data_IF_583926056925
#
_entry.id   IF_583926056925
#
_cell.length_a   1.000
_cell.length_b   1.000
_cell.length_c   1.000
_cell.angle_alpha   90.00
_cell.angle_beta   90.00
_cell.angle_gamma   90.00
#
_symmetry.space_group_name_H-M   'P 1'
#
loop_
_entity.id
_entity.type
_entity.pdbx_description
1 polymer ?
#
# COMPACT_ATOMS: atom_id res chain seq x y z
N UNK A 1 23.38 -14.69 -32.12
CA UNK A 1 23.07 -13.08 -31.78
C UNK A 1 22.37 -12.60 -30.39
N UNK A 2 21.76 -13.30 -30.24
CA UNK A 2 20.68 -13.32 -28.68
C UNK A 2 22.01 -13.81 -27.68
N UNK A 3 22.94 -14.03 -27.44
CA UNK A 3 23.95 -14.59 -26.42
C UNK A 3 24.44 -12.89 -26.06
N UNK A 4 24.85 -12.39 -26.92
CA UNK A 4 25.82 -11.01 -27.65
C UNK A 4 24.85 -9.77 -26.75
N UNK A 5 23.46 -9.97 -27.43
CA UNK A 5 22.34 -9.04 -26.86
C UNK A 5 22.05 -8.97 -25.33
N UNK A 6 22.54 -10.19 -24.95
CA UNK A 6 21.63 -10.50 -23.27
C UNK A 6 23.42 -9.91 -22.32
N UNK A 7 24.61 -9.97 -23.18
CA UNK A 7 25.83 -9.48 -22.39
C UNK A 7 25.74 -8.23 -22.46
N UNK A 8 25.53 -7.11 -23.31
CA UNK A 8 25.17 -5.99 -23.27
C UNK A 8 24.04 -4.77 -22.23
N UNK A 9 23.39 -5.93 -22.10
CA UNK A 9 21.88 -5.51 -20.72
C UNK A 9 22.94 -4.85 -19.74
N UNK A 10 22.69 -3.78 -19.56
CA UNK A 10 22.72 -2.96 -17.70
C UNK A 10 22.06 -3.13 -17.06
N UNK A 11 21.14 -2.28 -17.48
CA UNK A 11 20.05 -1.92 -16.96
C UNK A 11 18.40 -2.47 -17.48
N UNK A 12 17.58 -2.84 -16.66
CA UNK A 12 16.14 -2.73 -17.55
C UNK A 12 15.32 -1.91 -16.45
N UNK A 13 14.66 -0.72 -16.87
CA UNK A 13 12.73 -0.44 -15.94
C UNK A 13 11.84 -0.87 -16.52
N UNK A 14 11.25 -1.01 -15.41
CA UNK A 14 10.42 -2.13 -15.12
C UNK A 14 8.93 -1.72 -15.15
N UNK A 15 7.92 -1.59 -15.28
CA UNK A 15 5.76 -0.93 -15.52
C UNK A 15 5.59 -2.08 -14.70
N UNK A 16 5.70 -2.24 -13.72
CA UNK A 16 4.37 -3.26 -13.30
C UNK A 16 2.87 -3.13 -12.89
N UNK A 17 1.88 -3.53 -14.42
CA UNK A 17 0.58 -3.65 -14.64
C UNK A 17 0.20 -4.89 -14.05
N UNK A 18 -1.15 -4.75 -14.11
CA UNK A 18 -2.02 -5.78 -13.35
C UNK A 18 -1.85 -7.45 -14.00
N UNK A 19 -1.81 -7.11 -15.19
CA UNK A 19 -1.38 -8.91 -15.90
C UNK A 19 -0.25 -8.76 -17.12
N UNK A 20 0.20 -7.54 -17.48
CA UNK A 20 1.35 -7.34 -18.59
C UNK A 20 2.73 -6.57 -17.86
N UNK A 21 3.57 -7.15 -17.74
CA UNK A 21 4.76 -5.84 -17.53
C UNK A 21 5.78 -5.47 -18.77
N UNK A 22 5.89 -4.33 -18.77
CA UNK A 22 6.71 -3.11 -19.54
C UNK A 22 8.53 -3.01 -19.41
N UNK A 23 8.91 -3.61 -20.16
CA UNK A 23 10.28 -3.72 -19.93
C UNK A 23 10.74 -2.76 -20.77
N UNK A 24 11.89 -2.08 -21.06
CA UNK A 24 12.83 -1.13 -21.65
C UNK A 24 14.37 -1.28 -20.64
N UNK A 25 14.92 -2.39 -22.11
CA UNK A 25 16.11 -2.46 -21.46
C UNK A 25 17.22 -1.46 -22.04
N UNK A 26 18.26 -1.22 -21.51
CA UNK A 26 19.82 -0.34 -22.09
C UNK A 26 21.19 -0.83 -21.97
N UNK A 27 21.98 -0.21 -22.61
CA UNK A 27 23.22 -0.92 -22.28
C UNK A 27 24.37 -0.08 -21.23
N UNK A 28 25.47 0.07 -20.95
CA UNK A 28 25.96 0.46 -19.97
C UNK A 28 26.13 2.00 -20.52
N UNK A 29 25.88 2.22 -21.37
CA UNK A 29 25.86 4.19 -21.84
C UNK A 29 24.13 4.43 -22.00
N UNK A 30 23.60 4.06 -21.00
CA UNK A 30 22.03 4.55 -21.23
C UNK A 30 21.71 4.26 -22.63
N UNK A 31 22.13 3.28 -23.64
CA UNK A 31 21.29 3.39 -25.46
C UNK A 31 20.63 2.23 -25.58
N UNK A 32 19.49 2.38 -25.58
CA UNK A 32 18.00 1.15 -26.14
C UNK A 32 18.58 0.33 -26.82
N UNK A 33 18.40 -1.37 -25.68
CA UNK A 33 18.53 -2.48 -26.55
C UNK A 33 17.56 -2.70 -27.47
N UNK A 34 15.86 -2.32 -26.52
CA UNK A 34 14.62 -3.30 -26.88
C UNK A 34 13.96 -2.46 -25.79
N UNK A 35 12.87 -2.65 -26.29
CA UNK A 35 11.68 -2.93 -24.94
C UNK A 35 10.81 -3.71 -25.45
N UNK A 36 9.91 -4.29 -24.69
CA UNK A 36 8.80 -5.42 -24.70
C UNK A 36 7.90 -5.68 -23.64
N UNK A 37 6.86 -5.97 -24.32
CA UNK A 37 5.60 -6.14 -22.92
C UNK A 37 5.75 -7.90 -22.55
N UNK A 38 5.03 -8.42 -21.25
CA UNK A 38 5.37 -9.65 -20.68
C UNK A 38 4.46 -9.70 -20.31
N UNK A 39 3.72 -10.90 -20.50
CA UNK A 39 2.72 -11.43 -19.03
C UNK A 39 3.60 -11.99 -17.86
N UNK A 40 2.70 -11.23 -16.70
CA UNK A 40 3.07 -11.18 -15.59
C UNK A 40 3.53 -12.63 -15.20
N UNK A 41 3.28 -13.48 -15.22
CA UNK A 41 3.81 -15.02 -14.81
C UNK A 41 4.47 -15.57 -15.50
N UNK A 42 5.17 -14.93 -16.51
CA UNK A 42 6.61 -15.22 -16.98
C UNK A 42 7.47 -14.46 -17.06
N UNK A 43 7.67 -13.36 -15.80
CA UNK A 43 8.57 -12.32 -15.80
C UNK A 43 9.57 -12.36 -15.00
N UNK A 44 9.80 -13.33 -13.71
CA UNK A 44 11.18 -13.49 -13.28
C UNK A 44 11.59 -14.87 -14.17
N UNK A 45 11.25 -15.59 -14.79
CA UNK A 45 11.63 -16.91 -15.64
C UNK A 45 12.22 -16.06 -16.83
N UNK A 46 11.49 -15.19 -17.43
CA UNK A 46 12.39 -14.73 -18.44
C UNK A 46 13.07 -13.75 -18.10
N UNK A 47 13.71 -13.06 -16.66
CA UNK A 47 14.47 -12.37 -16.24
C UNK A 47 16.32 -13.51 -16.17
N UNK A 48 15.99 -14.86 -15.30
CA UNK A 48 16.98 -15.68 -15.20
C UNK A 48 17.27 -15.98 -16.66
N UNK A 49 16.39 -16.38 -17.89
CA UNK A 49 16.78 -16.50 -19.17
C UNK A 49 17.87 -15.98 -19.59
N UNK A 50 17.24 -14.49 -19.74
CA UNK A 50 17.54 -13.38 -20.85
C UNK A 50 18.57 -12.16 -20.00
N UNK A 51 18.40 -11.89 -18.93
CA UNK A 51 19.58 -10.74 -18.23
C UNK A 51 20.92 -11.62 -17.85
N UNK A 52 22.16 -10.93 -17.58
CA UNK A 52 23.07 -11.13 -16.96
C UNK A 52 22.88 -11.10 -15.62
N UNK A 53 23.54 -12.01 -15.24
CA UNK A 53 23.83 -11.91 -13.50
C UNK A 53 24.23 -10.53 -12.85
N UNK A 54 23.69 -10.40 -11.86
CA UNK A 54 24.02 -8.64 -11.40
C UNK A 54 22.72 -7.91 -11.90
N UNK A 55 22.51 -8.11 -13.25
CA UNK A 55 21.50 -6.51 -13.75
C UNK A 55 20.64 -6.12 -13.25
N UNK A 56 20.72 -4.57 -13.16
CA UNK A 56 19.79 -3.64 -12.50
C UNK A 56 18.58 -3.65 -12.61
N UNK A 57 17.76 -3.86 -11.84
CA UNK A 57 16.36 -4.10 -12.13
C UNK A 57 15.35 -2.88 -11.35
N UNK A 58 15.33 -1.72 -12.11
CA UNK A 58 14.81 -0.74 -11.65
C UNK A 58 13.32 -0.76 -11.62
N UNK A 59 12.44 -0.65 -10.93
CA UNK A 59 10.63 -0.30 -11.24
C UNK A 59 10.52 0.78 -10.10
N UNK A 60 9.42 1.23 -10.14
CA UNK A 60 8.46 2.62 -9.37
C UNK A 60 7.91 1.36 -7.98
N UNK A 61 8.39 2.19 -7.15
CA UNK A 61 7.53 1.81 -5.77
C UNK A 61 6.09 1.65 -5.67
N UNK A 62 5.27 0.96 -6.60
CA UNK A 62 4.10 0.94 -6.21
C UNK A 62 3.46 0.09 -5.72
N UNK A 63 1.66 -0.70 -5.87
CA UNK A 63 1.48 -1.56 -5.35
C UNK A 63 2.59 -2.69 -5.83
N UNK A 64 2.32 -3.90 -5.23
CA UNK A 64 3.54 -5.27 -5.70
C UNK A 64 4.76 -4.97 -6.05
N UNK A 65 5.50 -3.94 -5.78
CA UNK A 65 6.81 -3.15 -6.31
C UNK A 65 7.66 -4.39 -5.28
N UNK A 66 7.66 -4.07 -4.09
CA UNK A 66 8.48 -4.44 -3.04
C UNK A 66 8.55 -6.19 -2.87
N UNK A 67 7.30 -7.04 -3.81
CA UNK A 67 7.52 -8.27 -3.87
C UNK A 67 8.68 -8.66 -4.83
N UNK A 68 8.27 -8.21 -6.05
CA UNK A 68 9.42 -8.42 -7.30
C UNK A 68 10.70 -7.98 -6.94
N UNK A 69 10.70 -6.55 -5.85
CA UNK A 69 12.59 -6.81 -6.29
C UNK A 69 12.96 -7.56 -5.02
N UNK A 70 12.02 -8.31 -3.94
CA UNK A 70 12.70 -9.18 -3.35
C UNK A 70 12.75 -10.75 -4.14
N UNK A 71 11.76 -10.96 -4.90
CA UNK A 71 12.02 -11.64 -5.39
C UNK A 71 12.98 -12.12 -6.85
N UNK A 72 13.37 -10.55 -7.40
CA UNK A 72 14.37 -10.64 -8.20
C UNK A 72 15.95 -10.54 -7.37
N UNK A 73 16.24 -9.88 -6.32
CA UNK A 73 17.09 -9.97 -5.39
C UNK A 73 17.13 -11.45 -4.65
N UNK A 74 16.31 -12.05 -4.47
CA UNK A 74 16.62 -14.05 -4.17
C UNK A 74 17.62 -14.38 -5.53
N UNK A 75 17.08 -14.20 -6.62
CA UNK A 75 17.37 -14.65 -7.95
C UNK A 75 19.11 -13.93 -8.34
N UNK A 76 19.59 -13.08 -7.75
CA UNK A 76 20.94 -12.73 -8.18
C UNK A 76 21.04 -10.99 -8.65
N UNK A 77 19.70 -10.54 -8.60
CA UNK A 77 19.41 -9.37 -9.22
C UNK A 77 19.78 -8.39 -8.28
N UNK A 78 20.11 -6.94 -9.01
CA UNK A 78 20.30 -5.83 -8.52
C UNK A 78 18.57 -5.01 -8.27
N UNK A 79 17.67 -5.10 -7.61
CA UNK A 79 16.29 -4.51 -7.65
C UNK A 79 16.80 -3.51 -7.05
N UNK A 80 16.17 -2.22 -7.89
CA UNK A 80 16.03 -0.44 -7.40
C UNK A 80 14.23 -0.12 -7.38
N UNK A 81 13.80 0.11 -6.24
CA UNK A 81 13.28 0.79 -6.44
C UNK A 81 12.69 2.25 -5.76
N UNK A 82 12.04 3.28 -7.10
CA UNK A 82 11.79 4.40 -7.23
C UNK A 82 10.85 4.78 -6.91
N UNK A 83 10.49 6.05 -5.87
CA UNK A 83 9.49 6.13 -5.13
C UNK A 83 8.80 7.56 -6.67
N UNK A 84 7.53 7.31 -7.17
CA UNK A 84 6.81 7.58 -8.39
C UNK A 84 6.96 9.58 -8.72
N UNK A 85 7.29 9.97 -7.80
CA UNK A 85 7.58 11.39 -8.21
C UNK A 85 8.60 11.83 -8.28
N UNK A 86 9.70 10.80 -8.34
CA UNK A 86 11.24 10.78 -8.98
C UNK A 86 11.20 10.72 -10.18
N UNK A 87 10.14 9.64 -10.39
CA UNK A 87 10.40 9.09 -11.83
C UNK A 87 9.30 10.18 -12.73
N UNK A 88 8.21 10.40 -12.35
CA UNK A 88 7.35 11.94 -12.91
C UNK A 88 8.09 12.65 -14.02
N UNK A 89 9.40 13.02 -13.13
CA UNK A 89 9.74 14.05 -14.34
C UNK A 89 10.79 13.94 -15.67
N UNK A 90 10.67 11.99 -15.89
CA UNK A 90 10.98 11.61 -17.16
C UNK A 90 10.27 11.07 -17.13
N UNK A 91 8.98 11.10 -17.49
CA UNK A 91 7.90 10.82 -18.36
C UNK A 91 7.49 11.42 -19.21
N UNK A 92 7.97 11.64 -20.56
CA UNK A 92 7.45 12.36 -21.84
C UNK A 92 6.46 12.73 -22.15
N UNK A 93 5.92 13.98 -21.78
CA UNK A 93 4.68 14.73 -21.96
C UNK A 93 4.84 14.90 -23.88
N UNK A 94 3.61 13.74 -24.41
CA UNK A 94 3.62 14.21 -25.73
C UNK A 94 1.98 13.76 -26.60
N UNK A 95 1.97 14.06 -27.49
CA UNK A 95 0.29 13.64 -28.00
C UNK A 95 0.34 11.81 -28.03
N UNK A 96 1.39 11.34 -27.52
CA UNK A 96 1.15 9.82 -27.51
C UNK A 96 0.39 8.73 -26.71
N UNK A 97 -0.15 9.79 -25.38
CA UNK A 97 -0.74 9.72 -24.11
C UNK A 97 0.10 8.99 -23.28
N UNK A 98 -0.31 8.75 -21.96
CA UNK A 98 -0.07 7.79 -20.88
C UNK A 98 0.03 6.29 -21.37
N UNK A 99 1.34 5.80 -22.33
CA UNK A 99 1.68 4.49 -22.52
C UNK A 99 2.93 3.51 -21.67
N UNK A 100 2.25 2.51 -21.20
CA UNK A 100 2.82 1.53 -19.98
C UNK A 100 4.55 1.52 -20.14
N UNK A 101 4.72 1.34 -22.23
CA UNK A 101 6.26 1.34 -22.67
C UNK A 101 6.72 2.84 -22.20
N UNK A 102 6.24 3.64 -22.06
CA UNK A 102 7.22 4.98 -22.07
C UNK A 102 7.33 5.34 -20.16
N UNK A 103 6.59 4.71 -19.62
CA UNK A 103 6.34 4.78 -18.48
C UNK A 103 7.73 3.68 -18.08
N UNK A 104 8.14 2.54 -18.60
CA UNK A 104 9.26 1.70 -18.00
C UNK A 104 10.79 2.47 -18.77
N UNK A 105 10.34 3.01 -19.60
CA UNK A 105 11.66 3.57 -20.17
C UNK A 105 12.07 4.88 -19.33
N UNK A 106 10.29 5.62 -18.29
CA UNK A 106 11.10 6.61 -17.47
C UNK A 106 11.73 6.02 -16.36
N UNK A 107 11.35 4.89 -15.75
CA UNK A 107 11.60 4.25 -14.75
C UNK A 107 13.45 4.03 -15.09
N UNK A 108 13.40 3.14 -16.08
CA UNK A 108 14.95 2.73 -16.81
C UNK A 108 15.74 4.51 -16.67
N UNK A 109 15.54 5.55 -17.33
CA UNK A 109 16.16 6.94 -17.39
C UNK A 109 16.42 7.28 -15.55
N UNK A 110 15.23 7.29 -14.87
CA UNK A 110 15.69 7.56 -13.43
C UNK A 110 16.40 7.48 -12.99
N UNK A 111 16.83 6.04 -13.21
CA UNK A 111 17.61 4.82 -12.47
C UNK A 111 19.16 4.78 -13.16
N UNK A 112 19.08 5.48 -14.07
CA UNK A 112 20.53 6.02 -14.42
C UNK A 112 21.27 7.30 -14.07
N UNK A 113 20.23 7.98 -13.06
CA UNK A 113 20.96 9.28 -12.65
C UNK A 113 21.75 9.21 -11.55
N UNK A 114 22.84 10.10 -11.15
CA UNK A 114 24.10 9.56 -10.10
C UNK A 114 23.38 9.50 -8.83
N UNK A 115 22.39 10.63 -8.78
CA UNK A 115 21.81 11.27 -7.02
C UNK A 115 20.25 10.62 -6.95
N UNK A 116 19.90 9.29 -7.72
CA UNK A 116 18.99 9.01 -7.49
C UNK A 116 18.66 8.51 -6.24
N UNK A 117 17.61 8.78 -5.11
CA UNK A 117 16.88 8.13 -4.34
C UNK A 117 16.38 6.87 -4.13
N UNK A 118 17.01 5.32 -3.91
CA UNK A 118 16.13 4.59 -4.06
C UNK A 118 15.12 4.16 -2.42
N UNK A 119 14.13 3.70 -2.87
CA UNK A 119 13.36 3.13 -1.81
C UNK A 119 13.83 1.89 -1.31
N UNK A 120 14.03 1.44 0.40
CA UNK A 120 14.71 0.56 1.09
C UNK A 120 13.65 -0.38 0.57
N UNK A 121 13.98 -1.94 -0.22
CA UNK A 121 13.31 -2.80 -0.39
C UNK A 121 12.72 -3.52 1.39
N UNK A 122 11.40 -3.46 1.62
CA UNK A 122 10.42 -4.02 2.23
C UNK A 122 11.29 -5.64 2.78
N UNK A 123 11.01 -5.94 3.69
CA UNK A 123 11.12 -7.20 4.33
C UNK A 123 9.35 -7.77 4.45
N UNK A 124 9.33 -9.26 4.68
CA UNK A 124 7.95 -10.20 4.28
C UNK A 124 7.26 -9.48 5.51
N UNK A 125 7.90 -9.21 6.46
CA UNK A 125 7.45 -8.69 8.10
C UNK A 125 7.04 -7.66 7.97
N UNK A 126 7.95 -6.36 7.47
CA UNK A 126 8.09 -4.88 7.51
C UNK A 126 6.43 -4.56 6.14
N UNK A 127 5.87 -5.35 5.53
CA UNK A 127 5.37 -5.73 4.68
C UNK A 127 3.74 -6.03 5.45
N UNK A 128 3.79 -7.10 6.09
CA UNK A 128 2.71 -7.71 6.84
C UNK A 128 2.39 -6.49 7.42
N UNK A 129 3.23 -5.93 8.24
CA UNK A 129 3.18 -5.27 9.58
C UNK A 129 2.26 -3.03 8.46
N UNK A 130 2.49 -3.12 7.67
CA UNK A 130 2.22 -2.22 6.48
C UNK A 130 0.56 -2.65 6.19
N UNK A 131 0.05 -3.95 6.01
CA UNK A 131 -0.86 -4.42 5.32
C UNK A 131 -1.98 -4.12 6.67
N UNK A 132 -1.60 -4.10 7.82
CA UNK A 132 -2.50 -4.66 9.23
C UNK A 132 -2.47 -2.97 9.42
N UNK A 133 -1.60 -1.94 9.22
CA UNK A 133 -2.18 -0.98 9.40
C UNK A 133 -3.42 -0.28 8.09
N UNK A 134 -3.19 -0.58 7.09
CA UNK A 134 -4.05 -0.13 6.04
C UNK A 134 -5.36 -1.02 6.63
N UNK A 135 -5.46 -2.12 6.87
CA UNK A 135 -6.80 -2.97 7.56
C UNK A 135 -7.65 -2.06 8.53
N UNK A 136 -6.75 -1.70 9.29
CA UNK A 136 -6.99 -0.99 10.95
C UNK A 136 -7.79 0.60 10.34
N UNK A 137 -6.78 0.75 9.52
CA UNK A 137 -7.96 2.71 8.66
C UNK A 137 -8.92 2.57 7.88
N UNK A 138 -8.54 1.17 7.69
CA UNK A 138 -10.19 0.56 7.14
C UNK A 138 -11.50 0.46 7.89
N UNK A 139 -11.27 -0.75 9.06
CA UNK A 139 -11.75 -0.37 9.98
C UNK A 139 -12.33 0.83 10.59
N UNK A 140 -11.44 1.75 10.92
CA UNK A 140 -11.11 2.98 11.49
C UNK A 140 -12.79 3.28 10.51
N UNK A 141 -12.56 4.11 9.33
CA UNK A 141 -13.33 4.59 7.72
C UNK A 141 -14.88 3.95 8.03
N UNK A 142 -14.97 2.53 8.11
CA UNK A 142 -15.65 2.39 8.55
C UNK A 142 -17.12 2.34 9.53
N UNK A 143 -15.96 2.30 10.53
CA UNK A 143 -16.60 2.52 12.44
C UNK A 143 -17.35 4.05 12.19
N UNK A 144 -16.59 5.05 11.59
CA UNK A 144 -16.82 6.70 11.59
C UNK A 144 -17.97 6.58 10.56
N UNK A 145 -17.92 6.12 9.54
CA UNK A 145 -19.29 5.82 8.63
C UNK A 145 -20.65 5.53 9.23
N UNK A 146 -20.51 4.12 10.28
CA UNK A 146 -21.76 3.15 10.47
C UNK A 146 -22.12 4.05 11.71
N UNK A 147 -21.25 4.93 12.68
CA UNK A 147 -21.78 5.93 14.14
C UNK A 147 -21.93 7.34 13.13
N UNK A 148 -22.31 7.48 12.09
CA UNK A 148 -22.99 8.45 11.03
C UNK A 148 -24.15 8.45 10.25
N UNK A 149 -24.00 7.11 10.11
CA UNK A 149 -25.44 6.18 9.57
C UNK A 149 -26.18 6.34 10.44
N UNK A 150 -25.78 5.52 12.18
CA UNK A 150 -26.96 5.92 12.93
C UNK A 150 -27.16 7.09 13.79
N UNK A 151 -26.62 7.80 13.36
CA UNK A 151 -26.66 9.60 13.61
C UNK A 151 -28.24 9.89 12.50
N UNK A 152 -27.92 9.61 11.43
CA UNK A 152 -28.73 10.46 10.44
C UNK A 152 -30.03 9.23 10.71
N UNK A 153 -30.02 8.12 10.97
CA UNK A 153 -31.31 7.52 11.19
C UNK A 153 -32.00 7.90 12.61
N UNK A 154 -31.12 7.87 13.41
CA UNK A 154 -31.98 8.75 14.97
C UNK A 154 -32.24 10.16 14.55
N UNK A 155 -31.59 10.96 14.14
CA UNK A 155 -32.04 12.14 13.34
C UNK A 155 -33.72 12.58 13.17
N UNK A 156 -33.76 11.50 11.73
CA UNK A 156 -35.15 11.52 11.06
C UNK A 156 -36.27 10.99 12.43
N UNK A 157 -35.90 10.65 13.34
CA UNK A 157 -36.78 10.60 14.58
C UNK A 157 -36.95 11.36 15.46
N UNK A 158 -36.27 12.48 15.18
CA UNK A 158 -35.75 13.90 15.91
C UNK A 158 -35.09 12.99 17.23
N UNK A 159 -34.34 11.98 17.43
CA UNK A 159 -33.29 11.81 18.48
C UNK A 159 -32.21 12.54 17.77
N UNK A 160 -31.68 13.46 18.82
CA UNK A 160 -30.73 14.03 18.70
C UNK A 160 -29.52 13.69 19.61
N UNK A 161 -28.06 13.78 19.58
CA UNK A 161 -26.88 13.20 20.10
C UNK A 161 -25.98 14.34 19.75
N UNK A 162 -25.06 14.37 20.84
CA UNK A 162 -23.97 15.35 21.22
C UNK A 162 -23.08 14.41 20.46
N UNK A 163 -21.80 14.72 19.89
CA UNK A 163 -21.09 14.76 18.57
C UNK A 163 -19.99 13.44 18.85
N UNK A 164 -19.67 13.25 20.75
CA UNK A 164 -18.98 12.48 21.04
C UNK A 164 -19.47 10.42 20.42
N UNK A 165 -18.92 10.01 20.07
CA UNK A 165 -19.45 8.33 19.76
C UNK A 165 -19.67 7.31 20.41
N UNK A 166 -18.96 8.32 21.91
CA UNK A 166 -18.89 7.65 23.57
C UNK A 166 -20.00 7.34 24.44
N UNK A 167 -20.68 8.56 24.29
CA UNK A 167 -22.25 8.83 24.28
C UNK A 167 -23.24 8.49 23.27
N UNK A 168 -23.08 8.45 22.66
CA UNK A 168 -24.21 7.72 21.62
C UNK A 168 -23.88 6.30 21.47
N UNK A 169 -22.56 5.40 21.80
CA UNK A 169 -22.85 3.81 22.25
C UNK A 169 -23.61 3.86 23.74
N UNK A 170 -23.19 4.63 24.15
CA UNK A 170 -23.59 4.51 25.88
C UNK A 170 -25.05 4.82 26.05
N UNK A 171 -25.72 5.19 25.42
CA UNK A 171 -26.79 6.04 25.13
C UNK A 171 -28.05 4.97 24.31
N UNK A 172 -27.65 4.28 23.32
CA UNK A 172 -28.26 3.90 22.09
C UNK A 172 -28.64 2.67 22.74
N UNK A 173 -28.54 1.80 23.44
CA UNK A 173 -29.12 0.36 23.75
C UNK A 173 -30.45 1.24 24.59
N UNK A 174 -30.39 2.11 25.74
CA UNK A 174 -31.72 2.60 26.19
C UNK A 174 -32.35 3.56 25.42
N UNK A 175 -32.14 3.92 24.03
CA UNK A 175 -32.89 4.50 22.69
C UNK A 175 -33.80 3.24 22.47
N UNK A 176 -32.68 1.97 21.94
CA UNK A 176 -33.52 1.06 21.46
C UNK A 176 -34.65 0.21 22.75
N UNK A 177 -35.15 0.34 23.52
CA UNK A 177 -35.27 0.09 24.69
C UNK A 177 -36.47 0.75 24.91
N UNK A 178 -36.57 1.88 24.86
CA UNK A 178 -37.64 2.97 25.30
C UNK A 178 -38.69 2.77 24.47
N UNK A 179 -39.96 2.57 24.46
CA UNK A 179 -41.08 2.61 24.01
C UNK A 179 -41.75 3.56 23.72
N UNK A 180 -41.66 4.86 24.41
CA UNK A 180 -42.42 6.08 24.64
C UNK A 180 -42.11 6.81 23.60
N UNK A 181 -40.57 6.39 22.76
CA UNK A 181 -40.16 7.03 21.63
C UNK A 181 -40.57 6.78 20.05
N UNK A 182 -40.27 7.40 18.79
CA UNK A 182 -40.80 7.78 18.20
C UNK A 182 -40.09 6.86 16.80
N UNK A 183 -39.18 5.77 17.77
CA UNK A 183 -38.73 5.01 16.53
C UNK A 183 -39.99 3.65 16.07
N UNK A 184 -39.80 3.56 15.01
CA UNK A 184 -40.37 2.48 14.14
C UNK A 184 -39.80 0.67 14.55
N UNK A 185 -40.80 -0.09 14.73
CA UNK A 185 -39.73 -1.14 14.68
C UNK A 185 -39.24 -1.58 13.49
N UNK A 186 -38.86 -1.21 12.48
CA UNK A 186 -37.84 -1.51 11.59
C UNK A 186 -36.48 -0.69 12.00
N UNK A 187 -37.24 0.54 12.31
CA UNK A 187 -35.91 1.11 12.83
C UNK A 187 -35.01 1.15 13.67
N UNK A 188 -36.26 -0.23 14.99
CA UNK A 188 -35.17 -0.30 16.30
C UNK A 188 -34.33 -1.49 15.41
N UNK A 189 -34.68 -2.34 14.87
CA UNK A 189 -33.80 -3.45 14.11
C UNK A 189 -32.76 -3.43 13.19
N UNK A 190 -33.15 -2.33 12.25
CA UNK A 190 -31.95 -1.54 11.43
C UNK A 190 -30.75 -1.17 12.34
N UNK A 191 -31.51 -0.47 13.77
CA UNK A 191 -30.34 0.35 14.52
C UNK A 191 -29.97 -0.59 15.17
N UNK A 192 -30.21 -1.92 15.69
CA UNK A 192 -29.73 -2.88 16.44
C UNK A 192 -28.87 -3.27 15.77
N UNK A 193 -28.93 -3.85 14.35
CA UNK A 193 -27.49 -4.05 13.38
C UNK A 193 -26.43 -3.52 13.37
N UNK A 194 -26.91 -2.29 13.19
CA UNK A 194 -25.47 -1.15 12.85
C UNK A 194 -24.75 -0.88 14.15
N UNK A 195 -25.12 -1.62 15.48
CA UNK A 195 -25.02 -1.31 16.92
C UNK A 195 -23.99 -2.10 17.09
N UNK A 196 -24.68 -3.48 16.47
CA UNK A 196 -24.01 -4.73 16.66
C UNK A 196 -22.70 -5.00 15.59
N UNK A 197 -23.27 -4.45 14.50
CA UNK A 197 -22.00 -3.69 13.33
C UNK A 197 -20.80 -2.64 14.10
N UNK A 198 -21.21 -1.74 14.79
CA UNK A 198 -19.98 -0.72 15.35
C UNK A 198 -19.19 -1.77 16.45
N UNK A 199 -19.46 -2.28 17.30
CA UNK A 199 -19.50 -2.93 18.34
C UNK A 199 -18.06 -4.31 18.02
N UNK A 200 -18.43 -4.91 16.77
CA UNK A 200 -17.43 -5.81 15.90
C UNK A 200 -16.48 -5.02 15.56
N UNK A 201 -16.68 -3.97 15.09
CA UNK A 201 -15.52 -2.73 14.39
C UNK A 201 -14.88 -2.71 15.25
N UNK A 202 -14.72 -2.08 16.58
CA UNK A 202 -14.19 -1.74 18.00
C UNK A 202 -13.58 -2.72 18.04
N UNK A 203 -13.89 -3.97 17.84
CA UNK A 203 -13.19 -5.14 18.59
C UNK A 203 -11.65 -5.42 17.62
N UNK A 204 -12.54 -5.32 16.11
CA UNK A 204 -11.24 -5.58 15.28
C UNK A 204 -10.04 -4.44 15.13
N UNK A 205 -10.98 -3.33 15.43
CA UNK A 205 -9.68 -2.43 15.87
C UNK A 205 -8.75 -2.55 17.20
N UNK A 206 -9.20 -2.91 18.42
CA UNK A 206 -8.68 -3.40 19.48
C UNK A 206 -7.85 -4.67 18.90
N UNK A 207 -7.93 -5.37 18.28
CA UNK A 207 -7.37 -6.79 18.11
C UNK A 207 -6.09 -5.80 17.00
N UNK A 208 -6.28 -4.88 15.91
CA UNK A 208 -4.91 -4.50 14.97
C UNK A 208 -4.28 -3.62 16.40
N UNK A 209 -4.66 -3.03 17.17
CA UNK A 209 -3.50 -2.30 17.65
C UNK A 209 -3.16 -3.36 18.66
N UNK A 210 -3.56 -4.32 19.34
CA UNK A 210 -2.65 -5.02 20.02
C UNK A 210 -1.48 -5.73 19.60
N UNK A 211 -1.93 -6.13 17.94
CA UNK A 211 -1.05 -7.17 17.17
C UNK A 211 0.39 -5.46 16.80
N UNK A 212 -0.15 -4.57 16.63
CA UNK A 212 0.76 -3.31 16.35
C UNK A 212 1.75 -3.45 17.70
N UNK A 213 0.87 -3.25 18.87
CA UNK A 213 1.59 -3.03 19.82
C UNK A 213 3.09 -4.25 20.12
N UNK A 214 2.08 -5.51 19.59
CA UNK A 214 3.21 -6.58 20.07
C UNK A 214 4.55 -6.79 19.12
N UNK A 215 4.26 -6.02 17.94
CA UNK A 215 5.45 -5.71 17.11
C UNK A 215 6.28 -4.50 17.34
N UNK A 216 5.77 -3.75 17.96
CA UNK A 216 6.51 -2.62 18.73
C UNK A 216 7.02 -3.60 19.60
N UNK A 217 7.08 -4.26 20.49
CA UNK A 217 7.93 -4.80 21.84
C UNK A 217 8.58 -5.61 20.78
N UNK A 218 8.35 -6.14 19.82
CA UNK A 218 9.45 -7.64 19.60
C UNK A 218 10.48 -6.83 18.75
N UNK A 219 10.52 -6.00 17.80
CA UNK A 219 11.03 -5.21 16.76
C UNK A 219 12.04 -4.15 17.30
N UNK A 220 13.42 -4.11 17.75
CA UNK A 220 14.06 -2.63 18.47
C UNK A 220 14.28 -1.96 17.83
N UNK A 221 13.76 -2.34 16.08
CA UNK A 221 13.98 -0.47 14.96
C UNK A 221 12.35 0.31 15.66
N UNK A 222 11.49 -0.34 15.63
CA UNK A 222 9.92 0.28 16.13
C UNK A 222 10.21 0.48 17.49
N UNK A 223 10.81 0.03 18.83
CA UNK A 223 11.15 0.46 19.74
C UNK A 223 11.87 1.66 19.75
N UNK A 224 13.11 1.54 19.36
CA UNK A 224 13.66 3.05 19.16
C UNK A 224 12.83 4.06 18.36
N UNK A 225 11.98 3.88 17.61
CA UNK A 225 11.10 4.85 17.08
C UNK A 225 10.52 5.20 17.81
N UNK A 226 9.69 4.91 18.95
CA UNK A 226 8.46 4.86 19.65
C UNK A 226 8.49 5.31 20.75
N UNK A 227 10.28 5.59 20.86
CA UNK A 227 11.08 6.18 22.41
C UNK A 227 11.06 8.23 21.78
N UNK A 228 10.79 8.38 20.44
CA UNK A 228 11.10 9.87 20.24
C UNK A 228 9.37 10.46 20.66
N UNK A 229 9.36 11.62 21.21
CA UNK A 229 8.37 12.74 21.55
C UNK A 229 7.55 12.76 20.52
N UNK A 230 5.87 12.11 21.23
CA UNK A 230 5.17 12.46 19.26
C UNK A 230 5.16 11.51 18.58
N UNK A 231 6.02 10.31 18.51
CA UNK A 231 5.69 9.09 18.33
C UNK A 231 5.05 7.85 18.77
N UNK A 232 3.96 7.64 18.86
CA UNK A 232 2.95 6.38 19.28
C UNK A 232 3.08 5.03 18.48
N UNK A 233 3.15 4.08 18.77
CA UNK A 233 3.22 2.94 18.21
C UNK A 233 2.97 2.71 16.71
N UNK A 234 1.35 3.67 16.55
CA UNK A 234 0.88 3.31 15.05
C UNK A 234 2.21 4.27 14.57
N UNK A 235 2.94 5.53 14.68
CA UNK A 235 3.44 5.96 13.88
C UNK A 235 4.77 5.48 13.91
N UNK A 236 5.54 4.90 14.82
CA UNK A 236 6.58 4.11 14.94
C UNK A 236 6.81 3.20 14.04
N UNK A 237 5.81 2.59 13.42
CA UNK A 237 5.88 1.20 12.26
C UNK A 237 5.78 2.17 11.08
N UNK A 238 5.13 3.27 11.02
CA UNK A 238 4.94 3.87 9.85
C UNK A 238 6.13 4.63 9.66
N UNK A 239 7.10 5.30 10.69
CA UNK A 239 8.31 6.03 9.85
C UNK A 239 9.19 4.65 9.49
N UNK A 240 9.32 3.84 9.54
CA UNK A 240 10.01 2.57 9.34
C UNK A 240 9.35 2.27 7.46
N UNK A 241 8.67 2.92 6.97
CA UNK A 241 8.06 3.43 5.78
C UNK A 241 9.59 3.91 4.77
N UNK A 242 10.33 4.53 5.41
CA UNK A 242 11.69 5.33 4.76
C UNK A 242 12.78 4.65 5.18
#
# INVERSE_FOLDING_TARGET
>A
MAEITRALIARIGVDIAKLVIHIHAVDAAGRRIFARALKRDQFLLWCTQQLPSGCVVAMEACSGAHHWARQLSALGFTAQLIAPHLVTPYRMEGKGGKNDATDAAAICEAACRPQMRFVPIKTTEQQGILGLHAVREGFKAERTACVNRIRGVLTEFGLVFAKSPKVLLAALPDVLEDASNTLSGVARLALQQALEHWRSLDERMQWCDRQVNQHVRDCEQAKRAARIVGIGPHLSVQVLRH
#
